data_IF_423089986525
#
_entry.id   IF_423089986525
#
_cell.length_a   1.000
_cell.length_b   1.000
_cell.length_c   1.000
_cell.angle_alpha   90.00
_cell.angle_beta   90.00
_cell.angle_gamma   90.00
#
_symmetry.space_group_name_H-M   'P 1'
#
loop_
_entity.id
_entity.type
_entity.pdbx_description
1 polymer ?
#
# COMPACT_ATOMS: atom_id res chain seq x y z
N UNK A 1 2.42 8.57 23.76
CA UNK A 1 2.25 7.46 24.43
C UNK A 1 2.56 5.98 23.82
N UNK A 2 4.03 5.50 24.14
CA UNK A 2 4.21 4.38 23.52
C UNK A 2 2.84 3.03 23.97
N UNK A 3 2.38 2.41 23.01
CA UNK A 3 1.47 1.23 22.73
C UNK A 3 2.32 -0.27 22.97
N UNK A 4 2.04 -1.18 23.57
CA UNK A 4 2.73 -2.29 23.34
C UNK A 4 1.99 -3.17 22.52
N UNK A 5 2.54 -3.74 21.72
CA UNK A 5 2.41 -4.76 20.46
C UNK A 5 2.87 -6.32 21.37
N UNK A 6 1.93 -7.10 21.37
CA UNK A 6 2.57 -8.80 21.67
C UNK A 6 2.33 -9.57 20.70
N UNK A 7 3.61 -9.90 20.02
CA UNK A 7 3.37 -10.95 19.07
C UNK A 7 4.13 -12.03 19.30
N UNK A 8 3.87 -13.59 18.66
CA UNK A 8 4.61 -14.82 18.88
C UNK A 8 5.13 -14.55 17.55
N UNK A 9 6.42 -15.45 17.53
CA UNK A 9 7.12 -15.26 16.26
C UNK A 9 7.91 -16.48 16.44
N UNK A 10 7.72 -17.11 14.72
CA UNK A 10 8.22 -18.57 14.59
C UNK A 10 9.94 -18.73 15.31
N UNK A 11 10.30 -19.70 15.57
CA UNK A 11 11.64 -19.57 16.17
C UNK A 11 13.05 -18.91 14.78
N UNK A 12 12.71 -18.97 13.31
CA UNK A 12 13.89 -18.62 12.40
C UNK A 12 14.07 -17.31 12.68
N UNK A 13 12.62 -16.57 12.63
CA UNK A 13 11.93 -15.41 12.59
C UNK A 13 12.80 -14.63 13.86
N UNK A 14 12.81 -15.04 15.35
CA UNK A 14 13.55 -14.53 16.44
C UNK A 14 14.73 -14.78 16.05
N UNK A 15 15.75 -15.72 16.01
CA UNK A 15 16.92 -15.98 15.59
C UNK A 15 17.56 -14.56 14.53
N UNK A 16 16.59 -14.53 13.43
CA UNK A 16 16.90 -13.45 12.91
C UNK A 16 16.77 -11.77 13.34
N UNK A 17 16.11 -11.68 14.04
CA UNK A 17 15.52 -10.32 15.12
C UNK A 17 17.16 -10.22 15.80
N UNK A 18 17.53 -11.62 16.42
CA UNK A 18 18.33 -11.31 17.52
C UNK A 18 19.91 -11.08 17.01
N UNK A 19 20.07 -11.92 15.92
CA UNK A 19 21.30 -11.25 15.39
C UNK A 19 21.44 -10.04 14.78
N UNK A 20 20.25 -9.67 14.30
CA UNK A 20 20.10 -7.78 13.95
C UNK A 20 20.59 -7.14 15.13
N UNK A 21 20.57 -7.60 16.40
CA UNK A 21 20.31 -6.41 17.80
C UNK A 21 21.74 -7.00 18.00
N UNK A 22 22.46 -7.81 17.88
CA UNK A 22 24.08 -8.48 18.16
C UNK A 22 24.78 -7.26 17.66
N UNK A 23 24.47 -7.45 15.98
CA UNK A 23 25.11 -6.52 14.82
C UNK A 23 25.09 -4.71 15.76
N UNK A 24 24.32 -4.88 16.47
CA UNK A 24 24.49 -3.35 17.04
C UNK A 24 23.48 -2.35 16.18
N UNK A 25 23.18 -2.66 15.08
CA UNK A 25 21.83 -1.82 14.61
C UNK A 25 20.84 -1.50 15.39
N UNK A 26 20.13 -2.32 16.20
CA UNK A 26 18.66 -2.05 17.15
C UNK A 26 18.98 -2.26 18.39
N UNK A 27 18.37 -1.36 19.43
CA UNK A 27 18.48 -1.89 21.08
C UNK A 27 17.82 -3.11 21.33
N UNK A 28 16.68 -2.78 20.74
CA UNK A 28 15.69 -3.95 21.12
C UNK A 28 14.66 -5.06 19.83
N UNK A 29 14.54 -5.74 19.86
CA UNK A 29 13.37 -6.48 19.18
C UNK A 29 12.12 -6.11 18.49
N UNK A 30 11.54 -4.66 19.74
CA UNK A 30 10.56 -3.72 18.74
C UNK A 30 10.73 -2.54 18.51
N UNK A 31 12.14 -2.13 18.44
CA UNK A 31 12.87 -1.02 17.62
C UNK A 31 12.97 -1.75 16.42
N UNK A 32 13.28 -2.77 16.34
CA UNK A 32 13.75 -3.55 14.40
C UNK A 32 12.23 -3.49 14.00
N UNK A 33 11.24 -4.04 14.86
CA UNK A 33 9.89 -4.06 14.16
C UNK A 33 9.18 -2.82 14.21
N UNK A 34 9.39 -2.09 14.44
CA UNK A 34 9.03 -0.53 14.37
C UNK A 34 9.34 -0.15 13.11
N UNK A 35 10.97 -0.17 13.18
CA UNK A 35 11.15 0.73 11.84
C UNK A 35 10.95 -0.83 10.42
N UNK A 36 10.84 -2.02 10.59
CA UNK A 36 10.51 -2.65 9.71
C UNK A 36 8.96 -2.38 8.93
N UNK A 37 8.31 -2.33 10.27
CA UNK A 37 7.13 -1.79 9.98
C UNK A 37 6.70 -0.50 8.84
N UNK A 38 7.85 0.88 9.52
CA UNK A 38 7.41 1.97 9.21
C UNK A 38 8.32 1.98 7.57
N UNK A 39 9.06 1.50 7.23
CA UNK A 39 10.00 0.54 5.88
C UNK A 39 8.45 0.45 5.25
N UNK A 40 7.94 -0.33 5.57
CA UNK A 40 6.86 -0.87 4.70
C UNK A 40 5.42 -0.15 4.74
N UNK A 41 5.66 0.57 5.45
CA UNK A 41 4.52 1.47 5.48
C UNK A 41 4.67 2.37 4.17
N UNK A 42 5.82 2.96 4.20
CA UNK A 42 6.75 4.15 3.39
C UNK A 42 6.61 3.33 1.85
N UNK A 43 6.85 2.25 1.64
CA UNK A 43 7.13 1.59 0.41
C UNK A 43 5.91 1.17 -0.05
N UNK A 44 4.58 1.08 0.45
CA UNK A 44 3.21 0.71 0.25
C UNK A 44 2.79 2.38 0.04
N UNK A 45 3.09 3.54 0.63
CA UNK A 45 2.98 4.91 0.03
C UNK A 45 3.36 5.48 -1.13
N UNK A 46 4.93 4.87 -1.37
CA UNK A 46 5.21 5.39 -2.52
C UNK A 46 4.74 4.85 -3.25
N UNK A 47 4.37 3.25 -3.74
CA UNK A 47 3.83 2.79 -4.53
C UNK A 47 2.39 3.53 -4.93
N UNK A 48 1.49 3.76 -3.72
CA UNK A 48 0.52 4.33 -4.18
C UNK A 48 0.65 5.29 -4.40
N UNK A 49 1.59 6.71 -4.73
CA UNK A 49 1.99 8.03 -4.99
C UNK A 49 2.49 8.21 -6.20
N UNK A 50 3.10 7.00 -6.48
CA UNK A 50 3.29 6.48 -8.11
C UNK A 50 2.30 6.01 -9.15
N UNK A 51 1.27 5.08 -9.03
CA UNK A 51 0.42 4.68 -9.30
C UNK A 51 -1.05 6.38 -9.56
N UNK A 52 -1.22 7.03 -8.26
CA UNK A 52 -1.95 7.95 -8.82
C UNK A 52 -1.30 9.29 -9.68
N UNK A 53 0.12 9.35 -9.34
CA UNK A 53 0.88 9.88 -10.35
C UNK A 53 0.33 9.70 -11.94
N UNK A 54 0.80 8.51 -12.22
CA UNK A 54 0.53 7.73 -13.02
C UNK A 54 -1.02 8.03 -14.22
N UNK A 55 -1.79 7.38 -12.89
CA UNK A 55 -3.22 7.86 -13.11
C UNK A 55 -3.19 9.50 -13.61
N UNK A 56 -2.67 10.47 -12.88
CA UNK A 56 -2.51 11.83 -13.47
C UNK A 56 -2.45 12.30 -14.60
N UNK A 57 -1.63 11.40 -14.94
CA UNK A 57 -0.85 11.44 -16.77
C UNK A 57 -1.58 10.64 -17.86
N UNK A 58 -2.70 9.72 -17.12
CA UNK A 58 -3.55 9.03 -18.18
C UNK A 58 -4.73 10.33 -18.52
N UNK A 59 -5.27 9.77 -19.55
CA UNK A 59 -6.80 10.31 -19.74
C UNK A 59 -7.50 10.42 -18.99
N UNK A 60 -8.03 11.68 -18.67
CA UNK A 60 -9.02 11.99 -17.81
C UNK A 60 -10.27 11.52 -18.07
N UNK A 61 -11.30 11.22 -17.35
CA UNK A 61 -12.53 10.22 -17.29
C UNK A 61 -13.74 11.25 -17.02
N UNK A 62 -13.98 12.41 -18.22
CA UNK A 62 -15.24 12.76 -18.45
C UNK A 62 -16.13 12.32 -17.71
N UNK A 63 -17.03 12.34 -16.45
CA UNK A 63 -18.34 11.93 -15.95
C UNK A 63 -19.36 13.11 -16.12
N UNK A 64 -20.58 13.31 -16.18
CA UNK A 64 -22.04 13.94 -15.89
C UNK A 64 -22.13 13.46 -14.71
N UNK A 65 -23.00 14.65 -14.22
CA UNK A 65 -23.80 14.28 -12.66
C UNK A 65 -25.11 12.98 -12.89
N UNK A 66 -25.44 12.99 -14.00
CA UNK A 66 -26.85 12.25 -14.04
C UNK A 66 -26.28 10.70 -14.22
N UNK A 67 -24.76 10.51 -14.99
CA UNK A 67 -24.28 9.35 -15.14
C UNK A 67 -24.28 8.81 -13.81
N UNK A 68 -23.32 9.65 -12.98
CA UNK A 68 -23.40 8.84 -11.93
C UNK A 68 -24.39 8.54 -10.48
N UNK A 69 -25.19 9.55 -10.63
CA UNK A 69 -26.59 9.30 -10.16
C UNK A 69 -27.73 8.51 -10.84
N UNK A 70 -27.26 7.75 -11.67
CA UNK A 70 -27.90 6.64 -12.05
C UNK A 70 -27.42 5.58 -11.76
N UNK A 71 -25.96 5.45 -12.37
CA UNK A 71 -25.32 4.26 -12.25
C UNK A 71 -24.45 3.66 -10.86
N UNK A 72 -24.39 4.18 -10.33
CA UNK A 72 -22.66 4.57 -9.09
C UNK A 72 -21.69 4.50 -9.95
N UNK A 73 -20.98 5.15 -8.86
CA UNK A 73 -19.48 6.00 -9.46
C UNK A 73 -18.51 4.66 -10.23
N UNK A 74 -18.72 3.99 -9.46
CA UNK A 74 -17.32 2.25 -9.40
C UNK A 74 -18.62 1.36 -10.44
N UNK A 75 -19.28 1.77 -10.75
CA UNK A 75 -19.90 0.54 -12.12
C UNK A 75 -19.62 1.36 -13.19
N UNK A 76 -19.71 2.45 -13.71
CA UNK A 76 -19.24 3.28 -14.46
C UNK A 76 -17.64 3.53 -14.41
N UNK A 77 -16.94 3.67 -13.95
CA UNK A 77 -15.17 3.55 -14.26
C UNK A 77 -14.75 1.82 -14.43
N UNK A 78 -15.74 1.26 -13.82
CA UNK A 78 -15.67 -0.21 -14.21
C UNK A 78 -15.91 -1.01 -16.02
N UNK A 79 -16.74 0.06 -15.80
CA UNK A 79 -17.41 -0.30 -17.48
C UNK A 79 -16.69 0.22 -18.38
N UNK A 80 -16.23 1.97 -18.69
CA UNK A 80 -15.69 2.80 -19.09
C UNK A 80 -14.01 2.11 -19.17
N UNK A 81 -13.44 1.55 -18.30
CA UNK A 81 -12.44 0.60 -18.19
C UNK A 81 -12.16 -0.40 -18.95
N UNK A 82 -13.28 -1.06 -18.76
CA UNK A 82 -13.25 -2.15 -19.85
C UNK A 82 -12.90 -1.88 -21.34
N UNK A 83 -14.13 -1.07 -21.77
CA UNK A 83 -14.04 -0.56 -22.97
C UNK A 83 -12.43 0.16 -23.41
N UNK A 84 -11.91 0.51 -22.71
CA UNK A 84 -10.50 1.18 -22.84
C UNK A 84 -9.87 0.01 -22.99
N UNK A 85 -10.22 -1.30 -22.59
CA UNK A 85 -8.98 -2.58 -22.75
C UNK A 85 -9.41 -3.29 -24.12
N UNK A 86 -10.38 -3.03 -24.14
CA UNK A 86 -11.33 -3.68 -25.85
C UNK A 86 -10.77 -2.82 -26.75
N UNK A 87 -10.39 -1.85 -26.72
CA UNK A 87 -10.07 -0.36 -27.71
C UNK A 87 -8.57 -0.55 -28.12
N UNK A 88 -7.60 -1.18 -27.14
CA UNK A 88 -6.38 -1.00 -27.52
C UNK A 88 -5.92 -2.51 -27.79
N UNK A 89 -7.05 -3.62 -27.83
CA UNK A 89 -6.53 -4.93 -28.43
C UNK A 89 -6.53 -4.65 -29.88
#
# INVERSE_FOLDING_TARGET
MATSLNISLPEPIKAYVDAAIEDGAYATPSEYIAELISADHDRHRQALEARLVEALKGDSIVLTSDEVERGGILALLRKKRQDRQDKAA
#
